data_IF_094890977865
#
_entry.id   IF_094890977865
#
_cell.length_a   1.000
_cell.length_b   1.000
_cell.length_c   1.000
_cell.angle_alpha   90.00
_cell.angle_beta   90.00
_cell.angle_gamma   90.00
#
_symmetry.space_group_name_H-M   'P 1'
#
loop_
_entity.id
_entity.type
_entity.pdbx_description
1 polymer ?
#
# COMPACT_ATOMS: atom_id res chain seq x y z
N UNK A 1 26.80 -34.12 31.01
CA UNK A 1 26.21 -35.19 31.68
C UNK A 1 27.66 -35.62 32.83
N UNK A 2 28.47 -36.09 31.99
CA UNK A 2 29.87 -35.70 33.03
C UNK A 2 29.74 -35.29 33.93
N UNK A 3 30.25 -33.90 33.62
CA UNK A 3 30.71 -32.79 34.83
C UNK A 3 29.70 -32.56 35.59
N UNK A 4 28.51 -32.70 35.21
CA UNK A 4 27.00 -32.55 35.95
C UNK A 4 27.33 -33.69 36.87
N UNK A 5 26.96 -34.80 37.06
CA UNK A 5 27.67 -36.16 38.12
C UNK A 5 28.29 -35.59 38.85
N UNK A 6 29.73 -35.07 38.04
CA UNK A 6 30.66 -34.83 39.31
C UNK A 6 30.66 -33.92 40.00
N UNK A 7 29.46 -32.60 39.40
CA UNK A 7 29.40 -31.39 40.48
C UNK A 7 28.67 -31.91 41.72
N UNK A 8 27.20 -32.85 41.90
CA UNK A 8 26.80 -33.80 42.38
C UNK A 8 27.11 -34.13 43.01
N UNK A 9 28.32 -34.96 42.87
CA UNK A 9 29.24 -35.73 43.77
C UNK A 9 29.96 -35.16 44.27
N UNK A 10 30.16 -33.87 44.19
CA UNK A 10 31.18 -32.69 45.24
C UNK A 10 30.29 -32.73 45.93
N UNK A 11 28.90 -32.05 45.70
CA UNK A 11 27.87 -31.32 47.02
C UNK A 11 27.64 -32.26 47.42
N UNK A 12 27.55 -34.04 47.34
CA UNK A 12 27.14 -34.81 48.42
C UNK A 12 28.41 -35.23 49.20
N UNK A 13 29.57 -35.23 48.72
CA UNK A 13 30.82 -34.96 49.53
C UNK A 13 31.02 -34.24 50.90
N UNK A 14 30.72 -33.07 50.62
CA UNK A 14 30.96 -32.02 50.73
C UNK A 14 29.61 -31.48 51.87
N UNK A 15 28.50 -31.73 51.85
CA UNK A 15 27.32 -31.58 52.21
C UNK A 15 26.63 -32.28 53.37
N UNK A 16 27.18 -33.44 52.95
CA UNK A 16 26.95 -34.77 53.77
C UNK A 16 25.09 -35.21 54.19
N UNK A 17 24.30 -34.60 53.30
CA UNK A 17 23.06 -34.68 53.62
C UNK A 17 22.30 -35.97 54.52
N UNK A 18 21.50 -35.53 55.50
CA UNK A 18 20.37 -36.87 56.34
C UNK A 18 19.93 -37.90 54.92
N UNK A 19 19.16 -37.19 53.91
CA UNK A 19 18.87 -37.63 52.87
C UNK A 19 19.18 -37.38 51.62
N UNK A 20 19.88 -37.96 51.40
CA UNK A 20 21.15 -38.35 50.12
C UNK A 20 20.34 -38.36 48.77
N UNK A 21 19.06 -39.36 48.80
CA UNK A 21 18.59 -39.09 47.08
C UNK A 21 17.57 -37.85 47.14
N UNK A 22 17.06 -37.36 48.18
CA UNK A 22 16.42 -35.71 47.38
C UNK A 22 17.11 -34.90 46.90
N UNK A 23 18.11 -34.86 47.96
CA UNK A 23 18.74 -33.82 47.10
C UNK A 23 19.69 -33.89 45.82
N UNK A 24 19.86 -34.97 45.46
CA UNK A 24 20.23 -35.64 44.22
C UNK A 24 18.79 -35.49 43.02
N UNK A 25 17.60 -35.83 43.35
CA UNK A 25 16.16 -35.50 42.52
C UNK A 25 16.12 -34.13 42.40
N UNK A 26 16.53 -32.87 43.57
CA UNK A 26 16.31 -31.96 43.17
C UNK A 26 17.47 -31.05 42.44
N UNK A 27 18.71 -31.68 42.37
CA UNK A 27 19.55 -30.68 41.59
C UNK A 27 19.98 -32.01 39.87
N UNK A 28 19.35 -32.93 40.25
CA UNK A 28 18.60 -33.42 38.51
C UNK A 28 17.48 -32.33 37.86
N UNK A 29 16.26 -31.96 38.71
CA UNK A 29 15.19 -31.40 38.31
C UNK A 29 15.91 -30.07 38.20
N UNK A 30 16.70 -29.00 38.82
CA UNK A 30 17.35 -28.08 38.62
C UNK A 30 17.92 -27.99 37.28
N UNK A 31 18.83 -28.86 37.26
CA UNK A 31 19.53 -29.08 36.06
C UNK A 31 19.47 -28.87 34.53
N UNK A 32 18.15 -30.18 34.74
CA UNK A 32 17.26 -30.20 33.74
C UNK A 32 16.74 -28.95 33.21
N UNK A 33 16.27 -28.11 34.73
CA UNK A 33 15.23 -26.91 34.22
C UNK A 33 16.49 -26.19 33.32
N UNK A 34 17.72 -25.68 34.12
CA UNK A 34 18.71 -24.89 33.61
C UNK A 34 19.01 -25.20 32.12
N UNK A 35 19.20 -26.61 31.84
CA UNK A 35 19.30 -26.86 30.72
C UNK A 35 18.31 -26.56 29.20
N UNK A 36 17.14 -26.47 29.98
CA UNK A 36 16.27 -25.94 29.05
C UNK A 36 16.43 -24.42 28.89
N UNK A 37 16.89 -23.73 29.76
CA UNK A 37 17.38 -22.33 29.97
C UNK A 37 18.19 -21.84 29.05
N UNK A 38 19.24 -22.73 28.83
CA UNK A 38 20.84 -22.63 27.94
C UNK A 38 20.49 -22.65 26.65
N UNK A 39 19.35 -23.03 26.32
CA UNK A 39 19.22 -23.18 25.03
C UNK A 39 18.99 -21.23 24.93
N UNK A 40 20.02 -20.81 24.32
CA UNK A 40 19.89 -19.63 24.12
C UNK A 40 19.00 -19.11 23.49
N UNK A 41 17.76 -18.47 23.78
CA UNK A 41 17.09 -17.97 22.54
C UNK A 41 17.98 -16.88 22.04
N UNK A 42 18.41 -17.02 21.39
CA UNK A 42 19.05 -16.02 20.25
C UNK A 42 18.09 -14.91 19.53
N UNK A 43 17.77 -13.90 20.65
CA UNK A 43 16.94 -12.76 20.22
C UNK A 43 16.08 -13.40 18.90
N UNK A 44 15.11 -12.94 18.60
CA UNK A 44 14.97 -13.15 16.80
C UNK A 44 15.14 -12.04 16.43
N UNK A 45 15.44 -11.95 15.04
CA UNK A 45 15.92 -10.66 14.72
C UNK A 45 14.84 -9.82 14.89
N UNK A 46 13.57 -9.89 14.23
CA UNK A 46 12.36 -9.03 14.62
C UNK A 46 12.16 -8.47 16.20
N UNK A 47 12.34 -9.89 17.03
CA UNK A 47 12.30 -8.83 18.40
C UNK A 47 13.53 -8.20 18.62
N UNK A 48 14.93 -7.76 18.49
CA UNK A 48 15.73 -6.87 18.53
C UNK A 48 15.58 -5.75 17.78
N UNK A 49 14.55 -5.52 15.91
CA UNK A 49 14.19 -4.96 15.67
C UNK A 49 13.00 -3.73 16.61
N UNK A 50 12.44 -5.07 16.58
CA UNK A 50 11.16 -4.23 17.61
C UNK A 50 11.51 -3.78 18.56
N UNK A 51 12.82 -3.96 19.52
CA UNK A 51 13.36 -3.46 20.74
C UNK A 51 13.65 -1.35 20.18
N UNK A 52 14.27 -1.91 18.57
CA UNK A 52 14.48 -0.63 17.92
C UNK A 52 13.59 0.16 17.71
N UNK A 53 12.67 -0.11 17.40
CA UNK A 53 11.45 0.60 17.15
C UNK A 53 10.77 1.50 18.09
N UNK A 54 10.62 0.67 19.33
CA UNK A 54 10.19 0.89 20.60
C UNK A 54 10.97 2.08 21.33
N UNK A 55 12.24 1.58 21.28
CA UNK A 55 13.20 2.93 21.82
C UNK A 55 12.89 4.35 21.41
N UNK A 56 13.19 4.18 19.97
CA UNK A 56 13.46 5.53 19.32
C UNK A 56 11.79 6.64 19.39
N UNK A 57 11.33 6.13 20.22
CA UNK A 57 9.80 7.27 20.55
C UNK A 57 9.73 8.29 21.18
N UNK A 58 11.13 8.75 21.38
CA UNK A 58 11.04 9.64 22.14
C UNK A 58 11.15 11.21 21.69
N UNK A 59 11.53 11.10 20.52
CA UNK A 59 11.88 12.26 19.08
C UNK A 59 10.82 13.15 18.46
N UNK A 60 9.62 12.43 18.58
CA UNK A 60 9.01 13.26 17.09
C UNK A 60 6.76 13.64 17.99
N UNK A 61 6.93 14.81 18.07
CA UNK A 61 5.91 14.73 18.51
C UNK A 61 5.23 16.01 17.79
N UNK A 62 5.56 16.96 17.01
CA UNK A 62 4.96 18.15 16.80
C UNK A 62 4.48 18.38 15.43
N UNK A 63 5.13 17.35 14.48
CA UNK A 63 4.46 17.68 12.85
C UNK A 63 3.82 16.30 12.34
N UNK A 64 4.29 15.57 12.85
CA UNK A 64 3.69 13.96 12.65
C UNK A 64 2.23 14.12 12.01
N UNK A 65 1.33 14.49 12.58
CA UNK A 65 -0.25 14.47 13.00
C UNK A 65 -0.84 14.88 11.37
N UNK A 66 -0.03 15.66 10.97
CA UNK A 66 -0.56 16.51 9.40
C UNK A 66 0.27 16.01 8.55
N UNK A 67 1.29 15.29 8.55
CA UNK A 67 2.32 14.29 7.43
C UNK A 67 1.80 12.67 7.88
N UNK A 68 1.14 12.60 8.41
CA UNK A 68 0.97 10.71 8.63
C UNK A 68 -0.59 10.64 9.49
N UNK A 69 -1.83 9.94 8.21
CA UNK A 69 -3.08 9.77 8.91
C UNK A 69 -3.21 9.00 10.11
N UNK A 70 -4.19 9.45 10.76
CA UNK A 70 -4.45 8.06 12.37
C UNK A 70 -4.73 6.54 12.04
N UNK A 71 -4.03 5.82 11.75
CA UNK A 71 -4.03 4.44 11.66
C UNK A 71 -4.69 3.49 12.35
N UNK A 72 -4.41 4.58 14.18
CA UNK A 72 -5.69 3.93 14.93
C UNK A 72 -6.32 3.83 14.98
N UNK A 73 -7.18 5.19 14.65
CA UNK A 73 -8.16 5.70 14.94
C UNK A 73 -8.98 5.07 13.51
N UNK A 74 -8.19 5.06 12.06
CA UNK A 74 -9.00 4.51 11.34
C UNK A 74 -9.50 2.98 11.41
N UNK A 75 -8.46 2.41 11.63
CA UNK A 75 -8.44 0.93 12.54
C UNK A 75 -9.55 0.58 13.16
N UNK A 76 -10.11 1.94 14.06
CA UNK A 76 -10.60 1.23 14.78
C UNK A 76 -12.20 1.27 14.38
N UNK A 77 -12.53 2.16 13.47
CA UNK A 77 -13.66 2.41 12.18
C UNK A 77 -13.75 1.12 12.02
N UNK A 78 -12.62 0.61 11.01
CA UNK A 78 -12.99 -0.79 10.52
C UNK A 78 -12.53 -1.99 11.04
N UNK A 79 -12.71 -2.04 12.67
CA UNK A 79 -12.80 -2.93 13.55
C UNK A 79 -14.65 -2.83 13.90
N UNK A 80 -15.20 -1.74 14.01
CA UNK A 80 -16.57 -1.76 14.21
C UNK A 80 -17.40 -2.42 12.58
N UNK A 81 -16.87 -2.06 11.54
CA UNK A 81 -17.43 -3.24 10.62
C UNK A 81 -17.24 -4.63 10.41
N UNK A 82 -15.66 -4.99 11.35
CA UNK A 82 -15.76 -6.29 11.38
C UNK A 82 -14.66 -6.86 9.86
N UNK A 83 -13.92 -5.84 9.75
CA UNK A 83 -12.56 -5.93 8.93
C UNK A 83 -11.52 -4.56 9.15
N UNK A 84 -11.02 -5.29 10.23
CA UNK A 84 -9.63 -4.43 10.49
C UNK A 84 -8.68 -6.09 10.56
N UNK A 85 -7.63 -5.30 10.84
CA UNK A 85 -6.22 -5.79 10.81
C UNK A 85 -5.79 -5.83 12.41
N UNK A 86 -5.19 -6.92 13.52
CA UNK A 86 -4.62 -6.92 14.57
C UNK A 86 -4.34 -5.79 15.21
N UNK A 87 -4.40 -5.18 16.82
CA UNK A 87 -4.31 -4.16 16.91
C UNK A 87 -2.72 -4.04 17.15
N UNK A 88 -2.13 -5.33 17.25
CA UNK A 88 -0.67 -5.27 17.56
C UNK A 88 0.14 -4.51 16.42
N UNK A 89 -0.33 -5.70 15.26
CA UNK A 89 0.50 -5.21 13.53
C UNK A 89 -0.02 -4.09 13.05
N UNK A 90 -0.81 -3.59 13.47
CA UNK A 90 -1.22 -2.06 12.89
C UNK A 90 -0.48 -0.68 14.06
N UNK A 91 0.27 -0.83 15.01
CA UNK A 91 0.85 -0.19 16.07
C UNK A 91 2.04 -0.83 15.30
N UNK A 92 2.61 -1.96 15.19
CA UNK A 92 3.69 -1.99 14.64
C UNK A 92 4.20 -1.76 13.02
N UNK A 93 3.18 -1.59 12.26
CA UNK A 93 2.63 -0.84 10.51
C UNK A 93 3.06 0.71 11.20
N UNK A 94 2.69 1.49 12.25
CA UNK A 94 3.16 2.62 12.76
C UNK A 94 3.93 3.28 12.95
N UNK A 95 4.75 2.18 13.40
CA UNK A 95 6.06 2.48 14.36
C UNK A 95 7.04 2.79 13.07
N UNK A 96 6.81 1.70 12.70
CA UNK A 96 7.28 1.40 10.97
C UNK A 96 7.60 2.52 9.74
N UNK A 97 6.01 2.74 9.80
CA UNK A 97 6.01 4.13 8.59
C UNK A 97 6.68 5.59 9.67
N UNK A 98 7.03 5.76 11.17
CA UNK A 98 7.30 6.62 11.72
C UNK A 98 8.80 6.88 11.67
N UNK A 99 9.73 5.38 11.22
CA UNK A 99 10.99 5.20 10.93
C UNK A 99 11.75 5.03 9.31
N UNK A 100 10.50 5.41 8.32
CA UNK A 100 10.11 5.77 6.97
C UNK A 100 10.55 7.14 6.97
N UNK A 101 9.22 7.84 8.23
CA UNK A 101 9.51 9.47 7.83
C UNK A 101 10.70 9.90 8.44
N UNK A 102 11.72 9.44 9.45
CA UNK A 102 12.91 9.77 9.96
C UNK A 102 14.25 9.39 8.58
N UNK A 103 13.83 8.22 7.86
CA UNK A 103 14.90 8.11 7.15
C UNK A 103 15.00 8.84 5.41
N UNK A 104 13.24 9.14 5.10
CA UNK A 104 13.21 9.94 3.63
C UNK A 104 12.63 11.55 4.49
N UNK A 105 13.08 12.48 4.42
CA UNK A 105 12.64 13.72 5.05
C UNK A 105 11.82 14.61 3.68
N UNK A 106 11.71 14.23 2.62
CA UNK A 106 10.68 15.00 1.36
C UNK A 106 9.16 14.42 1.42
N UNK A 107 8.78 13.27 2.43
CA UNK A 107 7.50 12.78 2.04
C UNK A 107 6.68 13.94 2.52
N UNK A 108 5.41 14.66 2.13
CA UNK A 108 4.70 15.39 2.16
C UNK A 108 3.64 15.31 3.49
N UNK A 109 3.13 13.49 2.77
CA UNK A 109 1.62 12.75 2.98
C UNK A 109 2.29 11.17 3.11
N UNK A 110 1.70 10.56 4.13
CA UNK A 110 1.93 8.99 4.17
C UNK A 110 0.98 8.56 4.71
N UNK A 111 0.32 8.13 3.76
CA UNK A 111 -0.88 6.89 4.17
C UNK A 111 -0.61 5.60 4.21
N UNK A 112 -1.45 4.41 4.93
CA UNK A 112 -1.35 3.06 5.18
C UNK A 112 -2.19 2.50 3.53
N UNK A 113 -1.81 2.25 2.70
CA UNK A 113 -2.40 1.56 1.64
C UNK A 113 -3.38 0.42 1.95
N UNK A 114 -2.92 -0.57 2.38
CA UNK A 114 -3.06 -1.81 2.74
C UNK A 114 -1.94 -3.10 2.93
N UNK A 115 -2.57 -4.30 3.09
CA UNK A 115 -1.95 -5.68 3.26
C UNK A 115 -2.36 -6.51 2.05
N UNK A 116 -1.39 -7.14 1.46
CA UNK A 116 -1.65 -8.05 0.45
C UNK A 116 -0.92 -9.46 0.98
N UNK A 117 -2.04 -10.57 0.71
CA UNK A 117 -1.61 -11.90 1.04
C UNK A 117 -0.56 -12.78 0.03
N UNK A 118 0.53 -12.84 0.26
CA UNK A 118 1.07 -13.72 -0.46
C UNK A 118 1.41 -14.99 0.24
N UNK A 119 1.88 -16.33 -0.50
CA UNK A 119 1.89 -17.92 -0.59
C UNK A 119 2.79 -17.88 1.22
N UNK A 120 4.22 -16.99 0.92
CA UNK A 120 5.10 -17.37 1.75
C UNK A 120 4.83 -16.16 2.93
N UNK A 121 5.00 -14.87 2.64
CA UNK A 121 4.86 -13.08 3.00
C UNK A 121 3.73 -12.51 2.13
N UNK A 122 3.28 -12.13 3.37
CA UNK A 122 2.27 -10.73 3.19
C UNK A 122 2.99 -9.39 2.82
N UNK A 123 2.88 -8.67 2.01
CA UNK A 123 2.83 -7.36 1.61
C UNK A 123 2.31 -6.23 2.27
N UNK A 124 2.94 -5.29 3.12
CA UNK A 124 2.17 -4.45 3.60
C UNK A 124 2.85 -3.17 3.00
N UNK A 125 1.84 -2.14 2.62
CA UNK A 125 2.29 -1.37 1.20
C UNK A 125 1.90 0.20 2.23
N UNK A 126 2.02 0.81 2.14
CA UNK A 126 2.16 2.75 2.14
C UNK A 126 2.25 3.18 0.96
N UNK A 127 1.37 4.19 0.63
CA UNK A 127 1.34 5.33 -0.16
C UNK A 127 2.12 6.78 0.35
N UNK A 128 3.04 7.40 -0.71
CA UNK A 128 3.36 8.41 -0.03
C UNK A 128 3.30 9.95 -1.35
N UNK A 129 3.19 10.55 -0.62
CA UNK A 129 3.08 12.14 -1.59
C UNK A 129 4.73 12.84 -0.97
N UNK A 130 4.64 13.53 -2.17
CA UNK A 130 6.43 14.07 -2.64
C UNK A 130 6.46 15.25 -2.85
N UNK A 131 6.83 16.06 -2.44
CA UNK A 131 7.58 17.58 -2.61
C UNK A 131 8.05 17.88 -4.46
N UNK A 132 9.09 17.18 -4.01
CA UNK A 132 10.09 17.28 -5.15
C UNK A 132 10.73 16.48 -5.54
N UNK A 133 10.71 16.06 -7.06
CA UNK A 133 10.80 14.57 -7.79
C UNK A 133 12.00 14.28 -7.98
N UNK A 134 13.50 15.09 -6.97
CA UNK A 134 14.65 15.30 -7.76
C UNK A 134 15.47 14.53 -6.80
N UNK A 135 14.97 13.51 -5.74
CA UNK A 135 16.48 12.45 -4.61
C UNK A 135 15.18 11.11 -5.13
N UNK A 136 14.94 10.91 -6.22
CA UNK A 136 14.94 9.26 -6.34
C UNK A 136 15.82 8.19 -7.10
N UNK A 137 15.80 6.99 -6.27
CA UNK A 137 16.59 6.57 -6.65
C UNK A 137 16.31 5.55 -7.60
N UNK A 138 16.32 6.08 -8.51
CA UNK A 138 15.89 5.75 -9.88
C UNK A 138 16.97 4.42 -10.48
N UNK A 139 17.07 3.14 -10.08
CA UNK A 139 17.35 2.17 -10.70
C UNK A 139 16.47 1.58 -11.71
N UNK A 140 15.44 1.64 -12.34
CA UNK A 140 15.21 1.29 -14.01
C UNK A 140 16.06 2.65 -15.09
N UNK A 141 17.05 1.95 -15.23
CA UNK A 141 17.79 2.75 -16.33
C UNK A 141 16.79 3.13 -17.37
N UNK A 142 16.00 2.31 -17.78
CA UNK A 142 14.93 2.43 -18.92
C UNK A 142 14.17 3.56 -18.86
N UNK A 143 13.63 4.17 -17.37
CA UNK A 143 12.78 4.69 -17.03
C UNK A 143 13.78 6.57 -17.20
N UNK A 144 14.71 5.90 -16.90
CA UNK A 144 15.87 7.29 -16.97
C UNK A 144 15.59 7.71 -18.37
N UNK A 145 16.09 7.08 -19.31
CA UNK A 145 16.00 7.77 -20.70
C UNK A 145 14.35 8.47 -21.24
N UNK A 146 13.43 7.99 -20.72
CA UNK A 146 12.04 8.01 -21.30
C UNK A 146 12.25 9.77 -20.28
N UNK A 147 12.91 9.97 -19.13
CA UNK A 147 12.80 10.90 -18.29
C UNK A 147 13.61 12.37 -18.57
N UNK A 148 14.60 11.98 -19.24
CA UNK A 148 15.81 12.62 -20.37
C UNK A 148 15.19 12.76 -21.70
N UNK A 149 14.49 11.61 -22.05
CA UNK A 149 13.88 12.69 -23.40
C UNK A 149 12.83 13.63 -23.67
N UNK A 150 11.77 13.46 -22.19
CA UNK A 150 11.06 14.28 -22.40
C UNK A 150 11.74 15.71 -21.88
N UNK A 151 12.23 15.77 -21.08
CA UNK A 151 12.72 17.03 -20.59
C UNK A 151 14.21 17.50 -21.90
N UNK A 152 14.66 17.21 -22.56
CA UNK A 152 15.46 17.39 -23.60
C UNK A 152 14.78 16.96 -24.71
N UNK A 153 14.19 18.19 -25.62
CA UNK A 153 13.38 18.71 -27.14
C UNK A 153 14.71 17.85 -28.08
N UNK A 154 15.68 17.25 -27.65
CA UNK A 154 17.03 16.95 -28.86
C UNK A 154 16.28 15.65 -29.77
N UNK A 155 16.94 15.91 -31.59
CA UNK A 155 16.42 15.39 -32.22
C UNK A 155 16.37 13.92 -32.11
N UNK A 156 15.32 13.26 -33.01
CA UNK A 156 15.34 11.73 -32.94
C UNK A 156 16.10 11.01 -33.97
N UNK A 157 17.43 10.26 -33.38
CA UNK A 157 17.64 9.30 -33.86
C UNK A 157 16.98 8.31 -34.17
N UNK A 158 17.18 7.36 -35.44
CA UNK A 158 16.30 6.24 -36.00
C UNK A 158 16.22 4.63 -34.98
N UNK A 159 16.99 5.39 -34.23
CA UNK A 159 16.50 4.28 -32.82
C UNK A 159 15.41 4.63 -31.78
N UNK A 160 15.00 5.57 -31.63
CA UNK A 160 14.46 6.93 -30.99
C UNK A 160 12.45 6.06 -31.36
N UNK A 161 12.54 6.04 -33.03
CA UNK A 161 11.49 5.59 -34.15
C UNK A 161 10.96 4.56 -33.55
N UNK A 162 11.32 3.46 -32.87
CA UNK A 162 10.87 2.22 -31.97
C UNK A 162 10.20 2.51 -30.96
N UNK A 163 10.39 3.27 -30.25
CA UNK A 163 10.38 3.86 -28.76
C UNK A 163 9.02 4.49 -28.80
N UNK A 164 8.60 5.07 -30.01
CA UNK A 164 6.99 5.46 -30.44
C UNK A 164 6.27 4.72 -31.00
N UNK A 165 6.39 3.91 -31.50
CA UNK A 165 5.51 2.93 -31.74
C UNK A 165 4.76 2.09 -30.53
N UNK A 166 5.54 1.85 -29.24
CA UNK A 166 5.04 1.85 -27.75
C UNK A 166 4.46 2.96 -27.11
N UNK A 167 3.41 2.85 -26.07
CA UNK A 167 2.95 3.75 -25.36
C UNK A 167 3.68 4.05 -24.68
N UNK A 168 4.37 5.29 -24.36
CA UNK A 168 5.35 6.15 -23.53
C UNK A 168 4.83 5.69 -22.06
N UNK A 169 5.73 5.50 -20.60
CA UNK A 169 5.45 5.78 -19.59
C UNK A 169 5.36 7.37 -19.27
N UNK A 170 4.30 7.19 -18.32
CA UNK A 170 4.55 9.02 -17.72
C UNK A 170 5.50 9.18 -16.57
N UNK A 171 5.34 10.45 -16.41
CA UNK A 171 6.65 10.99 -15.64
C UNK A 171 6.21 10.92 -13.95
N UNK A 172 7.36 10.72 -13.37
CA UNK A 172 7.18 11.23 -11.75
C UNK A 172 6.62 11.96 -11.30
N UNK A 173 5.75 11.75 -10.62
CA UNK A 173 4.64 13.25 -9.89
C UNK A 173 3.65 13.11 -10.84
N UNK A 174 3.55 12.71 -12.31
CA UNK A 174 2.47 12.96 -13.35
C UNK A 174 1.65 11.54 -13.51
N UNK A 175 0.12 11.61 -12.88
CA UNK A 175 -0.80 10.68 -13.96
C UNK A 175 -0.69 9.27 -12.31
N UNK A 176 -0.13 7.90 -13.43
CA UNK A 176 -0.03 6.93 -12.64
C UNK A 176 1.20 6.74 -11.76
N UNK A 177 2.17 7.71 -12.02
CA UNK A 177 3.40 7.58 -11.08
C UNK A 177 2.98 8.55 -10.68
N UNK A 178 2.27 9.22 -9.97
CA UNK A 178 2.18 10.65 -8.94
C UNK A 178 2.52 10.27 -7.68
N UNK A 179 2.00 9.00 -7.19
CA UNK A 179 2.35 8.63 -5.72
C UNK A 179 3.35 7.38 -5.86
N UNK A 180 4.16 7.30 -4.96
CA UNK A 180 5.16 6.38 -4.57
C UNK A 180 4.60 5.14 -3.41
N UNK A 181 4.94 4.03 -3.75
CA UNK A 181 4.42 3.33 -2.93
C UNK A 181 5.91 1.98 -2.14
N UNK A 182 5.40 2.31 -1.28
CA UNK A 182 6.70 1.54 -0.32
C UNK A 182 5.64 0.14 0.44
N UNK A 183 6.45 -0.90 0.41
CA UNK A 183 6.47 -2.60 0.81
C UNK A 183 7.18 -2.87 1.71
N UNK A 184 6.81 -3.44 2.34
CA UNK A 184 7.46 -4.63 3.74
C UNK A 184 6.86 -6.05 4.00
N UNK A 185 7.59 -7.04 3.83
CA UNK A 185 6.75 -8.53 4.10
C UNK A 185 6.94 -8.85 5.69
N UNK A 186 7.85 -7.82 6.54
CA UNK A 186 7.68 -7.90 8.15
C UNK A 186 8.07 -7.21 8.95
N UNK A 187 7.44 -7.13 10.35
CA UNK A 187 8.03 -5.89 10.94
C UNK A 187 9.84 -5.82 11.55
N UNK A 188 10.38 -6.80 10.70
CA UNK A 188 12.01 -7.24 10.90
C UNK A 188 12.33 -6.26 9.97
N UNK A 189 11.99 -6.25 8.40
CA UNK A 189 12.62 -5.34 7.22
C UNK A 189 11.82 -4.01 7.60
N UNK A 190 13.21 -3.18 6.90
CA UNK A 190 12.77 -1.52 6.21
C UNK A 190 11.25 -1.76 5.19
N UNK A 191 11.08 -0.88 5.05
CA UNK A 191 10.24 -0.72 3.86
C UNK A 191 11.51 -0.16 2.25
N UNK A 192 10.59 -0.84 1.36
CA UNK A 192 11.40 -1.24 0.13
C UNK A 192 10.51 -0.19 -1.08
N UNK A 193 11.37 0.63 -1.58
CA UNK A 193 10.73 1.52 -2.44
C UNK A 193 10.35 0.31 -3.86
N UNK A 194 8.80 0.48 -4.29
CA UNK A 194 8.58 -0.06 -5.30
C UNK A 194 9.11 0.82 -6.73
N UNK A 195 9.71 0.12 -7.69
CA UNK A 195 9.63 0.87 -8.80
C UNK A 195 8.76 1.46 -9.71
N UNK A 196 8.78 2.50 -10.93
CA UNK A 196 7.77 3.35 -11.31
C UNK A 196 6.96 2.30 -12.27
N UNK A 197 6.04 2.45 -12.74
CA UNK A 197 4.92 1.79 -13.48
C UNK A 197 5.20 1.88 -14.73
N UNK A 198 4.80 1.23 -16.00
CA UNK A 198 4.76 1.12 -17.65
C UNK A 198 3.46 0.90 -17.80
N UNK A 199 2.99 1.42 -18.84
CA UNK A 199 1.94 1.06 -19.47
C UNK A 199 1.72 -0.28 -20.06
N UNK A 200 2.70 -0.86 -20.12
CA UNK A 200 3.15 -2.14 -20.97
C UNK A 200 2.75 -3.40 -19.79
N UNK A 201 3.46 -3.23 -18.68
CA UNK A 201 3.02 -3.93 -17.20
C UNK A 201 1.37 -3.51 -16.57
N UNK A 202 0.94 -2.29 -16.92
CA UNK A 202 -0.73 -2.59 -16.58
C UNK A 202 -1.51 -3.10 -17.21
N UNK A 203 -1.42 -2.98 -18.79
CA UNK A 203 -1.57 -3.62 -19.82
C UNK A 203 -1.77 -5.80 -19.59
N UNK A 204 -0.28 -6.42 -19.20
CA UNK A 204 -0.25 -7.14 -19.75
C UNK A 204 -0.73 -7.71 -18.16
N UNK A 205 -0.53 -6.92 -16.91
CA UNK A 205 -1.12 -7.53 -15.66
C UNK A 205 -2.84 -7.62 -15.82
N UNK A 206 -3.47 -7.22 -16.73
CA UNK A 206 -4.66 -7.31 -16.30
C UNK A 206 -5.13 -8.81 -16.95
N UNK A 207 -4.32 -9.38 -17.71
CA UNK A 207 -4.53 -10.85 -18.42
C UNK A 207 -3.58 -12.19 -17.09
N UNK A 208 -3.07 -11.38 -15.82
CA UNK A 208 -2.35 -12.54 -15.39
C UNK A 208 -3.15 -12.74 -13.82
N UNK A 209 -3.88 -13.91 -13.38
CA UNK A 209 -4.07 -14.15 -12.53
C UNK A 209 -3.62 -15.16 -11.88
N UNK A 210 -2.37 -14.73 -10.66
CA UNK A 210 -1.54 -15.51 -10.20
C UNK A 210 -1.82 -14.75 -8.41
N UNK A 211 -1.42 -15.65 -7.85
CA UNK A 211 -1.08 -15.64 -5.99
C UNK A 211 0.34 -15.04 -5.89
N UNK A 212 0.58 -14.07 -5.37
CA UNK A 212 1.32 -13.55 -5.23
C UNK A 212 2.73 -14.02 -4.45
N UNK A 213 3.67 -14.87 -4.15
CA UNK A 213 4.90 -15.66 -3.65
C UNK A 213 4.99 -14.86 -2.28
N UNK A 214 5.42 -13.60 -2.37
CA UNK A 214 5.76 -12.81 -0.69
C UNK A 214 7.29 -12.74 -0.63
N UNK A 215 7.77 -12.69 -2.25
CA UNK A 215 9.14 -12.47 -2.65
C UNK A 215 9.46 -11.52 -3.51
N UNK A 216 10.02 -10.42 -3.55
CA UNK A 216 9.78 -9.03 -4.16
C UNK A 216 10.66 -9.66 -5.88
N UNK A 217 11.70 -10.57 -5.83
CA UNK A 217 12.37 -10.94 -6.92
C UNK A 217 11.99 -11.97 -7.62
N UNK A 218 10.44 -12.63 -6.94
CA UNK A 218 10.19 -14.16 -7.76
C UNK A 218 9.93 -13.38 -9.03
N UNK A 219 10.16 -14.57 -10.45
CA UNK A 219 9.82 -14.87 -11.34
C UNK A 219 7.92 -14.53 -11.89
N UNK A 220 7.96 -13.84 -12.68
CA UNK A 220 6.25 -13.76 -12.85
C UNK A 220 5.86 -14.70 -14.31
N UNK A 221 5.00 -15.97 -13.40
CA UNK A 221 4.86 -17.16 -14.45
C UNK A 221 3.57 -16.73 -15.46
N UNK A 222 3.90 -16.13 -16.19
CA UNK A 222 3.15 -15.84 -17.48
C UNK A 222 3.11 -16.08 -18.72
N UNK A 223 2.20 -16.96 -19.17
CA UNK A 223 1.86 -16.62 -20.86
C UNK A 223 2.82 -15.48 -21.99
N UNK A 224 2.23 -14.46 -21.48
CA UNK A 224 2.49 -13.53 -21.85
C UNK A 224 3.67 -12.50 -22.03
N UNK A 225 4.50 -13.03 -21.20
CA UNK A 225 6.30 -12.63 -21.38
C UNK A 225 5.17 -11.12 -20.44
N UNK A 226 5.23 -11.40 -19.46
CA UNK A 226 5.08 -10.05 -18.28
C UNK A 226 6.93 -9.64 -18.24
N UNK A 227 6.82 -8.29 -18.18
CA UNK A 227 8.13 -7.61 -18.26
C UNK A 227 8.71 -6.81 -17.16
N UNK A 228 9.36 -7.94 -16.23
CA UNK A 228 9.42 -7.23 -14.76
C UNK A 228 9.40 -8.58 -13.62
N UNK A 229 10.08 -8.54 -12.84
CA UNK A 229 9.48 -9.48 -11.35
C UNK A 229 8.07 -9.43 -10.93
N UNK A 230 8.03 -10.28 -9.38
CA UNK A 230 6.79 -9.91 -8.53
C UNK A 230 6.68 -8.64 -8.03
N UNK A 231 7.82 -7.27 -8.50
CA UNK A 231 7.78 -5.84 -7.60
C UNK A 231 6.63 -5.50 -8.40
N UNK A 232 7.31 -5.60 -9.67
CA UNK A 232 6.60 -4.66 -10.87
C UNK A 232 5.03 -5.28 -11.33
N UNK A 233 4.66 -6.79 -10.71
CA UNK A 233 3.16 -6.49 -11.50
C UNK A 233 2.61 -6.20 -9.51
N UNK A 234 3.21 -6.51 -8.50
CA UNK A 234 2.50 -5.70 -7.34
C UNK A 234 2.60 -4.26 -7.73
N UNK A 235 3.44 -3.55 -8.25
CA UNK A 235 3.27 -2.04 -8.71
C UNK A 235 2.22 -1.79 -9.65
N UNK A 236 1.77 -2.44 -10.23
CA UNK A 236 0.97 -2.56 -11.81
C UNK A 236 -0.54 -2.73 -11.06
N UNK A 237 -0.33 -3.80 -10.21
CA UNK A 237 -1.84 -4.23 -9.41
C UNK A 237 -2.36 -3.25 -8.36
N UNK A 238 -1.01 -2.34 -7.42
CA UNK A 238 -1.96 -1.75 -6.39
C UNK A 238 -2.74 -0.42 -7.27
N UNK A 239 -1.65 -0.37 -8.22
CA UNK A 239 -2.02 1.22 -9.32
C UNK A 239 -3.87 0.83 -9.82
N UNK A 240 -3.88 -0.40 -10.31
CA UNK A 240 -5.15 -0.50 -10.92
C UNK A 240 -6.53 -0.74 -9.70
N UNK A 241 -6.15 -1.29 -8.67
CA UNK A 241 -6.80 -1.02 -7.46
C UNK A 241 -7.05 0.10 -6.89
N UNK A 242 -6.09 1.32 -6.90
CA UNK A 242 -5.76 2.54 -6.42
C UNK A 242 -6.93 3.14 -7.26
N UNK A 243 -6.83 3.34 -8.68
CA UNK A 243 -7.76 4.43 -9.58
C UNK A 243 -8.94 3.77 -9.82
N UNK A 244 -9.54 2.20 -8.77
CA UNK A 244 -10.90 1.84 -9.06
C UNK A 244 -11.30 1.68 -7.52
N UNK A 245 -10.67 2.17 -6.89
CA UNK A 245 -11.56 1.66 -5.42
C UNK A 245 -11.39 3.09 -4.18
N UNK A 246 -10.66 4.12 -5.15
CA UNK A 246 -10.32 5.50 -4.45
C UNK A 246 -11.37 5.73 -4.50
N UNK A 247 -12.57 5.94 -3.34
CA UNK A 247 -13.72 6.80 -3.01
C UNK A 247 -13.87 7.97 -1.89
N UNK A 248 -15.00 8.72 -2.49
CA UNK A 248 -14.62 9.84 -1.39
C UNK A 248 -16.38 10.42 -1.27
N UNK A 249 -17.28 10.50 -0.44
CA UNK A 249 -18.72 11.61 -0.29
C UNK A 249 -18.09 12.69 -1.40
N UNK A 250 -19.63 12.64 -2.08
CA UNK A 250 -19.72 13.62 -3.04
C UNK A 250 -19.84 15.11 -2.99
N UNK A 251 -19.46 16.30 -3.22
CA UNK A 251 -18.87 17.97 -2.58
C UNK A 251 -17.43 17.51 -1.69
N UNK A 252 -16.88 16.41 -0.88
CA UNK A 252 -16.07 16.83 0.14
C UNK A 252 -15.00 16.88 -0.89
N UNK A 253 -14.54 17.05 -2.30
CA UNK A 253 -13.87 17.42 -3.23
C UNK A 253 -14.29 18.13 -4.24
N UNK A 254 -13.61 19.73 -4.66
CA UNK A 254 -13.79 20.14 -5.58
C UNK A 254 -12.89 20.30 -6.82
N UNK A 255 -13.44 20.27 -8.10
CA UNK A 255 -12.19 20.91 -8.82
C UNK A 255 -11.78 22.20 -8.54
N UNK A 256 -10.75 22.64 -8.68
CA UNK A 256 -10.16 24.18 -8.49
C UNK A 256 -10.80 24.44 -9.73
N UNK A 257 -11.65 26.10 -9.90
CA UNK A 257 -12.06 26.69 -10.98
C UNK A 257 -10.15 27.30 -10.82
N UNK A 258 -9.98 26.97 -12.64
CA UNK A 258 -8.96 27.19 -12.92
C UNK A 258 -9.59 28.90 -13.73
N UNK A 259 -9.37 29.82 -13.21
CA UNK A 259 -9.86 30.91 -14.03
C UNK A 259 -9.09 31.56 -15.39
N UNK A 260 -8.49 30.49 -16.15
CA UNK A 260 -7.70 31.22 -17.21
C UNK A 260 -8.26 30.60 -18.85
N UNK A 261 -9.46 31.96 -19.29
CA UNK A 261 -10.10 31.72 -20.31
C UNK A 261 -9.51 31.40 -21.79
N UNK A 262 -8.39 31.05 -21.29
CA UNK A 262 -7.52 30.97 -23.07
C UNK A 262 -6.97 29.50 -23.05
N UNK A 263 -7.60 28.70 -22.19
CA UNK A 263 -6.91 26.91 -22.37
C UNK A 263 -8.64 26.13 -22.55
N UNK A 264 -8.08 26.12 -24.40
CA UNK A 264 -9.70 25.01 -25.05
C UNK A 264 -9.80 23.95 -24.05
N UNK A 265 -11.16 23.48 -24.38
CA UNK A 265 -11.70 22.37 -23.67
C UNK A 265 -10.98 20.99 -23.67
N UNK A 266 -9.84 21.07 -24.37
CA UNK A 266 -9.03 20.15 -25.06
C UNK A 266 -7.87 19.73 -23.37
N UNK A 267 -7.34 21.29 -22.71
CA UNK A 267 -6.68 20.79 -22.12
C UNK A 267 -7.24 20.71 -20.51
N UNK A 268 -8.38 20.53 -20.28
CA UNK A 268 -9.26 20.85 -18.69
C UNK A 268 -8.85 19.22 -18.63
N UNK A 269 -8.41 18.09 -19.22
CA UNK A 269 -8.33 16.73 -18.93
C UNK A 269 -7.08 16.98 -18.72
N UNK A 270 -6.13 17.60 -19.14
CA UNK A 270 -4.63 16.99 -18.53
C UNK A 270 -4.08 17.74 -17.47
N UNK A 271 -4.22 18.55 -16.41
CA UNK A 271 -4.00 18.79 -15.35
C UNK A 271 -5.01 18.78 -14.03
N UNK A 272 -6.14 18.40 -14.20
CA UNK A 272 -7.38 18.25 -13.26
C UNK A 272 -6.60 16.89 -12.25
N UNK A 273 -5.67 16.76 -11.68
CA UNK A 273 -5.53 15.32 -10.73
C UNK A 273 -5.14 16.40 -9.23
N UNK A 274 -5.18 17.69 -9.56
CA UNK A 274 -5.32 18.11 -7.99
C UNK A 274 -6.49 18.72 -7.49
N UNK A 275 -7.31 17.65 -6.65
CA UNK A 275 -8.57 18.00 -5.96
C UNK A 275 -8.37 19.22 -4.82
N UNK A 276 -9.20 19.82 -4.37
CA UNK A 276 -9.19 20.79 -3.50
C UNK A 276 -10.47 20.46 -2.20
N UNK A 277 -9.81 20.14 -1.12
CA UNK A 277 -10.82 20.05 0.30
C UNK A 277 -11.73 21.19 0.27
N UNK A 278 -13.34 20.70 0.07
CA UNK A 278 -14.09 21.53 0.31
C UNK A 278 -14.25 22.13 1.46
N UNK A 279 -14.05 23.21 2.28
CA UNK A 279 -13.82 23.77 3.33
C UNK A 279 -15.51 23.98 3.93
N UNK A 280 -16.66 24.10 2.56
CA UNK A 280 -17.39 24.67 3.09
C UNK A 280 -18.31 22.39 3.30
N UNK A 281 -17.87 21.60 3.52
CA UNK A 281 -18.63 20.44 3.34
C UNK A 281 -19.23 20.05 4.81
N UNK A 282 -20.25 20.27 4.75
CA UNK A 282 -21.47 20.43 6.02
C UNK A 282 -21.39 18.88 7.00
N UNK A 283 -21.27 17.86 5.83
CA UNK A 283 -21.34 16.27 5.43
C UNK A 283 -22.75 15.49 5.21
N UNK A 284 -22.64 14.73 4.54
CA UNK A 284 -24.13 14.40 4.00
C UNK A 284 -24.92 13.38 4.92
N UNK A 285 -26.24 13.65 4.91
CA UNK A 285 -26.61 12.56 5.83
C UNK A 285 -26.29 11.09 5.81
N UNK A 286 -26.79 10.48 6.78
CA UNK A 286 -26.74 8.66 6.83
C UNK A 286 -27.24 8.01 5.86
N UNK A 287 -28.78 8.28 5.89
CA UNK A 287 -29.80 8.05 5.04
C UNK A 287 -29.35 8.55 3.31
N UNK A 288 -28.68 9.59 2.84
CA UNK A 288 -28.13 9.65 1.85
C UNK A 288 -26.98 8.82 1.54
N UNK A 289 -26.29 8.05 2.01
CA UNK A 289 -24.80 8.06 2.15
C UNK A 289 -25.39 6.15 2.10
N UNK A 290 -26.38 5.36 2.51
CA UNK A 290 -26.58 4.32 2.55
C UNK A 290 -27.58 3.92 1.56
N UNK A 291 -28.40 4.62 1.57
CA UNK A 291 -29.92 4.28 0.28
C UNK A 291 -29.54 4.69 -0.49
N UNK A 292 -28.94 5.68 -1.37
CA UNK A 292 -28.54 6.28 -2.63
C UNK A 292 -28.10 5.22 -3.85
N UNK A 293 -27.89 4.16 -3.47
CA UNK A 293 -27.33 2.98 -4.84
C UNK A 293 -25.68 4.02 -4.82
N UNK A 294 -25.08 3.93 -4.12
CA UNK A 294 -23.79 5.13 -4.81
C UNK A 294 -23.99 6.23 -5.05
N UNK A 295 -24.91 6.97 -5.30
CA UNK A 295 -24.93 8.41 -6.33
C UNK A 295 -24.63 9.04 -5.18
N UNK A 296 -24.08 8.96 -3.89
CA UNK A 296 -23.17 9.67 -3.16
C UNK A 296 -21.68 9.12 -2.79
N UNK A 297 -21.41 8.57 -3.56
CA UNK A 297 -20.15 8.22 -3.93
C UNK A 297 -19.53 8.53 -5.12
N UNK A 298 -18.39 8.71 -5.59
CA UNK A 298 -17.58 9.67 -6.58
C UNK A 298 -16.02 9.24 -6.16
N UNK A 299 -15.76 8.73 -7.50
CA UNK A 299 -14.38 8.10 -7.81
C UNK A 299 -13.17 10.23 -7.55
N UNK A 300 -12.17 10.15 -7.09
CA UNK A 300 -11.78 10.89 -6.65
C UNK A 300 -9.89 10.95 -7.59
N UNK A 301 -10.16 9.85 -7.95
CA UNK A 301 -8.51 9.22 -8.23
C UNK A 301 -9.09 9.10 -10.18
N UNK A 302 -7.92 9.45 -11.23
CA UNK A 302 -8.51 9.46 -12.66
C UNK A 302 -8.33 8.28 -13.05
N UNK A 303 -9.26 7.44 -14.24
CA UNK A 303 -9.58 6.40 -14.59
C UNK A 303 -7.90 5.71 -15.23
N UNK A 304 -8.16 4.88 -15.57
CA UNK A 304 -6.46 4.19 -16.04
C UNK A 304 -7.26 3.64 -17.52
N UNK A 305 -7.02 3.58 -18.74
CA UNK A 305 -7.33 3.54 -19.60
C UNK A 305 -6.78 2.48 -20.17
N UNK A 306 -7.23 1.46 -20.99
CA UNK A 306 -6.73 0.14 -21.45
C UNK A 306 -5.39 0.41 -22.13
N UNK A 307 -4.91 1.67 -22.48
CA UNK A 307 -3.49 1.60 -22.65
C UNK A 307 -2.97 1.43 -21.67
N UNK A 308 -3.44 1.31 -20.52
CA UNK A 308 -2.44 1.75 -19.61
C UNK A 308 -2.05 3.13 -18.94
N UNK A 309 -2.56 4.39 -19.21
CA UNK A 309 -2.20 5.37 -18.82
C UNK A 309 -3.23 6.37 -18.37
N UNK A 310 -2.98 7.30 -17.60
CA UNK A 310 -4.17 8.14 -16.94
C UNK A 310 -4.64 9.21 -18.03
N UNK A 311 -4.26 9.84 -18.98
CA UNK A 311 -3.81 10.44 -19.89
C UNK A 311 -3.57 9.71 -21.77
N UNK A 312 -4.73 9.66 -22.20
CA UNK A 312 -4.56 9.13 -23.51
C UNK A 312 -3.76 9.63 -24.42
N UNK A 313 -2.92 8.75 -24.76
CA UNK A 313 -2.06 9.14 -25.83
C UNK A 313 -2.38 8.80 -27.16
N UNK A 314 -2.44 9.88 -28.05
CA UNK A 314 -3.03 10.12 -29.44
C UNK A 314 -1.92 9.67 -30.52
N UNK A 315 -2.37 8.11 -31.02
CA UNK A 315 -1.50 7.88 -32.35
C UNK A 315 -1.97 8.87 -33.60
N UNK A 316 -1.30 9.40 -34.44
CA UNK A 316 -1.95 9.97 -35.06
C UNK A 316 -2.98 9.27 -36.43
N UNK A 317 -2.51 7.73 -36.06
CA UNK A 317 -3.38 6.99 -37.18
C UNK A 317 -4.40 6.35 -36.59
N UNK A 318 -5.12 6.73 -35.24
CA UNK A 318 -5.99 5.65 -34.94
C UNK A 318 -7.07 7.07 -33.71
N UNK A 319 -7.50 8.10 -35.10
CA UNK A 319 -8.76 9.20 -34.72
C UNK A 319 -10.12 8.29 -34.67
N UNK A 320 -10.06 7.13 -34.97
CA UNK A 320 -11.79 6.68 -35.22
C UNK A 320 -11.61 6.05 -33.96
N UNK A 321 -11.34 5.35 -33.17
CA UNK A 321 -12.12 4.74 -32.17
C UNK A 321 -11.10 5.28 -30.31
N UNK A 322 -11.27 6.81 -29.98
CA UNK A 322 -10.76 6.93 -28.92
C UNK A 322 -11.87 6.31 -27.80
N UNK A 323 -10.93 5.95 -27.08
CA UNK A 323 -11.30 5.49 -25.56
C UNK A 323 -11.90 6.71 -24.56
N UNK A 324 -13.13 6.96 -24.61
CA UNK A 324 -13.65 7.91 -23.43
C UNK A 324 -13.84 7.46 -22.20
N UNK A 325 -13.18 8.13 -21.23
CA UNK A 325 -13.09 7.46 -19.90
C UNK A 325 -14.06 8.25 -19.19
N UNK A 326 -14.91 7.53 -17.83
CA UNK A 326 -15.48 8.53 -16.80
C UNK A 326 -14.23 9.37 -16.50
N UNK A 327 -15.39 10.79 -16.28
CA UNK A 327 -14.81 12.11 -15.97
C UNK A 327 -14.42 12.01 -14.04
N UNK A 328 -13.39 12.62 -13.47
CA UNK A 328 -13.69 12.92 -12.26
C UNK A 328 -14.76 13.13 -11.88
N UNK A 329 -14.65 12.57 -10.29
CA UNK A 329 -15.73 12.51 -9.54
C UNK A 329 -17.17 11.97 -10.31
N UNK A 330 -16.73 11.36 -11.25
CA UNK A 330 -17.92 10.27 -11.56
C UNK A 330 -18.92 9.47 -9.89
N UNK A 331 -20.04 9.11 -10.18
CA UNK A 331 -20.43 8.31 -8.98
C UNK A 331 -20.48 6.80 -9.03
N UNK A 332 -20.04 6.43 -8.14
CA UNK A 332 -19.86 4.71 -8.53
C UNK A 332 -20.87 3.56 -8.80
N UNK A 333 -22.14 4.83 -9.11
CA UNK A 333 -23.35 4.09 -9.29
C UNK A 333 -23.53 3.78 -11.20
N UNK A 334 -22.24 4.68 -12.15
CA UNK A 334 -22.48 4.53 -13.11
C UNK A 334 -21.44 3.39 -13.53
N UNK A 335 -20.91 2.61 -12.31
CA UNK A 335 -20.13 1.75 -12.56
C UNK A 335 -20.55 0.31 -13.37
N UNK A 336 -19.53 -0.22 -13.94
CA UNK A 336 -20.01 -1.48 -14.86
C UNK A 336 -20.11 -2.53 -13.78
N UNK A 337 -21.43 -2.92 -13.91
CA UNK A 337 -21.55 -4.17 -13.18
C UNK A 337 -21.01 -5.47 -13.44
N UNK A 338 -20.74 -6.42 -12.24
CA UNK A 338 -20.07 -7.31 -12.88
C UNK A 338 -20.58 -8.75 -12.83
N UNK A 339 -20.82 -9.05 -14.80
CA UNK A 339 -21.54 -9.81 -15.27
C UNK A 339 -22.65 -9.39 -15.47
N UNK A 340 -23.14 -8.04 -15.50
CA UNK A 340 -24.00 -7.22 -16.00
C UNK A 340 -25.34 -7.09 -14.83
N UNK A 341 -24.76 -8.07 -14.07
CA UNK A 341 -26.14 -8.48 -13.02
C UNK A 341 -26.10 -7.93 -11.40
N UNK A 342 -24.81 -7.74 -11.37
CA UNK A 342 -24.31 -7.68 -9.76
C UNK A 342 -23.63 -6.07 -9.46
N UNK A 343 -24.06 -5.07 -9.15
CA UNK A 343 -23.48 -4.19 -8.80
C UNK A 343 -22.03 -4.39 -8.82
N UNK A 344 -21.10 -3.38 -9.23
CA UNK A 344 -19.65 -3.23 -8.50
C UNK A 344 -19.72 -2.86 -7.15
N UNK A 345 -20.34 -2.59 -6.52
CA UNK A 345 -20.39 -1.97 -5.08
C UNK A 345 -21.73 -2.20 -4.14
N UNK A 346 -21.00 -2.62 -3.17
CA UNK A 346 -22.23 -3.16 -2.15
C UNK A 346 -21.87 -1.64 -0.74
N UNK A 347 -23.34 -1.45 -0.27
CA UNK A 347 -23.01 -0.19 0.45
C UNK A 347 -24.30 -0.81 1.65
N UNK A 348 -23.33 -0.74 2.95
CA UNK A 348 -23.67 -1.40 4.41
C UNK A 348 -23.61 -0.54 5.41
N UNK A 349 -24.18 -0.65 6.94
CA UNK A 349 -24.13 0.07 7.69
C UNK A 349 -23.83 -0.82 8.89
N UNK A 350 -23.18 -0.36 9.93
CA UNK A 350 -22.82 -1.09 10.83
C UNK A 350 -23.61 -1.15 12.08
N UNK A 351 -24.48 -0.63 12.15
CA UNK A 351 -25.85 -0.82 13.17
C UNK A 351 -26.83 -0.19 12.84
N UNK A 352 -28.15 -0.77 13.15
CA UNK A 352 -29.41 -0.09 12.90
C UNK A 352 -30.28 0.30 14.75
N UNK A 353 -29.30 -0.23 15.52
CA UNK A 353 -29.64 0.14 16.92
C UNK A 353 -29.49 1.51 17.41
N UNK A 354 -28.16 2.23 16.76
CA UNK A 354 -28.14 3.34 17.25
C UNK A 354 -27.79 4.47 16.64
N UNK A 355 -28.61 4.97 15.69
CA UNK A 355 -28.39 5.93 14.58
C UNK A 355 -27.37 6.85 14.57
N UNK A 356 -26.98 7.76 16.10
CA UNK A 356 -25.97 8.48 16.22
C UNK A 356 -24.40 7.93 16.14
N UNK A 357 -23.95 6.59 16.21
CA UNK A 357 -23.07 5.92 16.49
C UNK A 357 -22.64 4.91 14.65
N UNK A 358 -23.53 4.92 14.30
CA UNK A 358 -23.89 4.50 13.02
C UNK A 358 -22.65 4.44 12.10
N UNK A 359 -22.20 3.95 11.50
CA UNK A 359 -20.74 4.25 10.50
C UNK A 359 -21.84 3.59 9.19
N UNK A 360 -21.65 4.16 7.96
CA UNK A 360 -21.81 3.66 6.67
C UNK A 360 -20.31 3.13 5.99
N UNK A 361 -20.22 2.21 5.23
CA UNK A 361 -19.11 2.07 4.74
C UNK A 361 -19.42 1.17 3.30
N UNK A 362 -18.99 0.99 2.43
CA UNK A 362 -19.13 0.65 0.81
C UNK A 362 -18.03 -0.36 0.35
N UNK A 363 -18.39 -1.87 0.09
CA UNK A 363 -17.20 -2.21 0.03
C UNK A 363 -17.32 -2.80 -1.14
N UNK A 364 -16.08 -3.02 -2.31
CA UNK A 364 -16.10 -3.16 -3.41
C UNK A 364 -16.23 -4.70 -3.95
N UNK A 365 -17.35 -5.30 -4.67
CA UNK A 365 -18.05 -6.38 -5.27
C UNK A 365 -16.44 -6.74 -6.45
N UNK A 366 -15.85 -6.02 -7.05
CA UNK A 366 -15.07 -6.40 -7.92
C UNK A 366 -13.51 -6.52 -7.79
N UNK A 367 -12.94 -5.65 -6.67
CA UNK A 367 -11.83 -6.16 -5.84
C UNK A 367 -12.71 -6.43 -4.69
N UNK A 368 -12.69 -7.79 -3.95
CA UNK A 368 -12.88 -8.32 -2.62
C UNK A 368 -11.94 -7.76 -1.83
N UNK A 369 -11.89 -8.15 -0.20
CA UNK A 369 -11.24 -6.89 0.27
C UNK A 369 -11.14 -5.33 0.80
N UNK A 370 -11.79 -5.19 -0.46
CA UNK A 370 -11.41 -3.46 0.12
C UNK A 370 -12.53 -3.06 0.27
N UNK A 371 -12.50 -1.61 1.39
CA UNK A 371 -13.92 -1.31 2.02
C UNK A 371 -13.88 0.36 2.62
#
# INVERSE_FOLDING_TARGET
MYEYLKRILRSHFDYCPKEPYKLFEELSRKHEENLLIDNQVESSPVAQRQLILLSNQSNIEGNMKEIMSNLLEVNNLFEQIGISLNKEEIYWIWLLMKDLLNEKANIEKLRFWGKIFGLENNYYIVEADFNSCDDFDLNDSEFLKYQEACTTEEELDDSNINLYRQVPPELIGEGVNRKIFFVTTGIDKPFIQLPMVTPEQIRLSRKIQQFFTGNLEASVLSDSNFPGVEKHLLRAQIQRISACTQIAPKNYFKIPDIEDEDMGEETMDLNSTNLDINDTYEGNKLEDLALSNGQYWVHYVPYIYEQGRNIYFYQEEEKSSIERGPHLLTSINEDIAINELYPAWSIDITSTLVPEHTLVYVRSNRWPGLC
#
